data_IF_317835536893
#
_entry.id   IF_317835536893
#
_cell.length_a   1.000
_cell.length_b   1.000
_cell.length_c   1.000
_cell.angle_alpha   90.00
_cell.angle_beta   90.00
_cell.angle_gamma   90.00
#
_symmetry.space_group_name_H-M   'P 1'
#
loop_
_entity.id
_entity.type
_entity.pdbx_description
1 polymer ?
#
# COMPACT_ATOMS: atom_id res chain seq x y z
N UNK A 1 -24.20 -6.35 -43.07
CA UNK A 1 -24.64 -5.28 -42.01
C UNK A 1 -24.32 -5.96 -40.55
N UNK A 2 -23.32 -5.68 -39.93
CA UNK A 2 -23.00 -5.99 -38.50
C UNK A 2 -21.78 -5.43 -38.57
N UNK A 3 -21.49 -3.99 -37.90
CA UNK A 3 -20.49 -3.31 -37.46
C UNK A 3 -20.92 -1.88 -36.49
N UNK A 4 -21.82 -2.14 -35.92
CA UNK A 4 -22.67 -0.74 -35.35
C UNK A 4 -22.64 -1.10 -33.62
N UNK A 5 -22.03 -2.17 -33.46
CA UNK A 5 -22.25 -2.16 -31.86
C UNK A 5 -20.69 -1.31 -30.95
N UNK A 6 -19.88 -1.53 -31.82
CA UNK A 6 -18.67 -0.43 -30.97
C UNK A 6 -18.58 0.64 -31.04
N UNK A 7 -19.40 1.76 -31.62
CA UNK A 7 -19.28 3.29 -31.14
C UNK A 7 -20.51 3.55 -30.18
N UNK A 8 -21.06 2.66 -30.03
CA UNK A 8 -21.81 3.25 -28.56
C UNK A 8 -21.16 2.93 -27.19
N UNK A 9 -20.28 1.65 -27.07
CA UNK A 9 -19.52 2.24 -26.23
C UNK A 9 -17.79 2.70 -25.91
N UNK A 10 -17.70 3.07 -26.82
CA UNK A 10 -16.70 3.98 -27.00
C UNK A 10 -17.46 5.70 -27.11
N UNK A 11 -18.40 6.02 -27.73
CA UNK A 11 -19.02 7.46 -27.32
C UNK A 11 -18.95 7.33 -25.38
N UNK A 12 -19.75 5.95 -25.02
CA UNK A 12 -20.12 5.86 -23.53
C UNK A 12 -18.54 6.28 -22.42
N UNK A 13 -17.18 5.57 -22.89
CA UNK A 13 -16.25 5.61 -22.73
C UNK A 13 -15.93 7.44 -22.60
N UNK A 14 -15.96 8.03 -24.27
CA UNK A 14 -15.55 9.66 -24.22
C UNK A 14 -16.34 10.33 -23.14
N UNK A 15 -17.78 10.13 -23.23
CA UNK A 15 -18.16 10.44 -22.18
C UNK A 15 -17.70 10.54 -20.84
N UNK A 16 -17.46 9.48 -20.00
CA UNK A 16 -17.13 9.39 -18.63
C UNK A 16 -15.89 10.30 -18.23
N UNK A 17 -14.90 10.37 -19.92
CA UNK A 17 -13.21 11.20 -19.75
C UNK A 17 -13.77 12.67 -20.04
N UNK A 18 -14.39 13.05 -20.83
CA UNK A 18 -14.67 14.60 -20.71
C UNK A 18 -16.12 14.44 -20.49
N UNK A 19 -17.04 14.44 -19.57
CA UNK A 19 -18.48 14.84 -19.04
C UNK A 19 -18.64 16.36 -19.86
N UNK A 20 -17.93 17.32 -19.86
CA UNK A 20 -18.42 19.16 -20.19
C UNK A 20 -18.19 19.09 -21.55
N UNK A 21 -16.86 18.78 -21.81
CA UNK A 21 -16.59 19.07 -23.21
C UNK A 21 -16.96 18.05 -24.14
N UNK A 22 -18.12 16.59 -23.83
CA UNK A 22 -18.11 16.36 -24.39
C UNK A 22 -19.27 16.61 -25.15
N UNK A 23 -20.23 17.29 -24.05
CA UNK A 23 -21.77 17.57 -23.80
C UNK A 23 -22.20 18.76 -25.10
N UNK A 24 -20.58 20.17 -24.61
CA UNK A 24 -20.82 20.98 -25.37
C UNK A 24 -20.29 20.92 -26.45
N UNK A 25 -19.57 19.87 -27.11
CA UNK A 25 -18.89 19.58 -28.77
C UNK A 25 -20.71 18.73 -29.32
N UNK A 26 -21.16 17.92 -28.69
CA UNK A 26 -22.50 17.63 -29.35
C UNK A 26 -23.74 18.39 -29.73
N UNK A 27 -23.06 19.58 -28.51
CA UNK A 27 -24.25 20.65 -29.48
C UNK A 27 -23.97 21.55 -30.39
N UNK A 28 -22.40 22.11 -30.60
CA UNK A 28 -21.94 23.43 -31.23
C UNK A 28 -21.68 22.97 -32.42
N UNK A 29 -20.69 21.60 -32.43
CA UNK A 29 -20.11 21.33 -33.95
C UNK A 29 -21.29 21.20 -35.02
N UNK A 30 -22.91 20.42 -34.44
CA UNK A 30 -23.81 20.22 -35.77
C UNK A 30 -24.35 21.68 -36.20
N UNK A 31 -24.37 22.93 -35.16
CA UNK A 31 -24.68 24.06 -35.85
C UNK A 31 -23.39 24.32 -36.58
N UNK A 32 -22.03 24.36 -36.78
CA UNK A 32 -20.99 24.65 -37.84
C UNK A 32 -20.93 23.65 -39.24
N UNK A 33 -22.01 23.24 -38.58
CA UNK A 33 -21.81 21.85 -40.06
C UNK A 33 -20.85 20.53 -39.83
N UNK A 34 -20.77 20.77 -38.52
CA UNK A 34 -19.15 19.48 -37.99
C UNK A 34 -19.92 18.16 -37.44
N UNK A 35 -19.28 16.84 -38.08
CA UNK A 35 -19.66 15.80 -37.48
C UNK A 35 -19.25 15.52 -36.06
N UNK A 36 -19.68 15.27 -35.08
CA UNK A 36 -19.35 14.87 -33.94
C UNK A 36 -18.52 14.16 -33.27
N UNK A 37 -18.69 12.53 -34.37
CA UNK A 37 -18.23 11.98 -34.31
C UNK A 37 -16.39 11.60 -35.26
N UNK A 38 -16.68 12.15 -36.15
CA UNK A 38 -15.84 12.61 -37.06
C UNK A 38 -14.85 13.92 -36.37
N UNK A 39 -15.32 14.88 -35.78
CA UNK A 39 -13.96 15.46 -35.11
C UNK A 39 -13.80 15.79 -33.99
N UNK A 40 -14.46 15.20 -33.09
CA UNK A 40 -14.81 15.47 -31.77
C UNK A 40 -13.68 14.71 -30.94
N UNK A 41 -12.88 13.59 -32.13
CA UNK A 41 -11.53 12.50 -31.50
C UNK A 41 -10.13 13.15 -31.83
N UNK A 42 -10.52 14.33 -32.25
CA UNK A 42 -9.58 15.40 -32.63
C UNK A 42 -9.21 16.26 -31.88
N UNK A 43 -10.03 16.57 -30.57
CA UNK A 43 -10.33 17.97 -29.99
C UNK A 43 -9.77 17.18 -28.76
N UNK A 44 -10.38 16.00 -28.31
CA UNK A 44 -10.25 15.48 -26.82
C UNK A 44 -9.19 14.40 -26.69
N UNK A 45 -8.63 14.49 -28.23
CA UNK A 45 -7.32 13.54 -28.40
C UNK A 45 -7.92 11.85 -28.33
N UNK A 46 -7.25 11.51 -29.37
CA UNK A 46 -7.68 10.22 -29.22
C UNK A 46 -7.97 9.08 -28.63
N UNK A 47 -8.39 7.70 -29.13
CA UNK A 47 -8.02 6.27 -27.76
C UNK A 47 -6.50 5.97 -27.31
N UNK A 48 -5.56 6.43 -27.92
CA UNK A 48 -4.41 6.04 -28.20
C UNK A 48 -3.53 6.28 -26.68
N UNK A 49 -3.76 7.24 -26.04
CA UNK A 49 -3.39 7.12 -24.64
C UNK A 49 -3.37 6.39 -23.64
N UNK A 50 -4.75 4.89 -24.06
CA UNK A 50 -5.36 4.22 -23.56
C UNK A 50 -4.28 3.13 -21.92
N UNK A 51 -2.84 3.18 -22.44
CA UNK A 51 -2.43 2.38 -21.12
C UNK A 51 -1.45 3.04 -20.05
N UNK A 52 -2.49 4.87 -19.83
CA UNK A 52 -1.92 4.99 -18.70
C UNK A 52 -2.93 5.39 -17.57
N UNK A 53 -4.10 4.49 -17.33
CA UNK A 53 -5.27 4.39 -16.39
C UNK A 53 -4.91 3.07 -15.51
N UNK A 54 -3.39 2.07 -15.55
CA UNK A 54 -3.53 1.55 -14.38
C UNK A 54 -3.82 2.27 -13.19
N UNK A 55 -4.78 1.71 -11.89
CA UNK A 55 -5.19 2.00 -11.23
C UNK A 55 -3.58 2.31 -10.16
N UNK A 56 -3.12 1.82 -10.59
CA UNK A 56 -1.34 1.77 -9.30
C UNK A 56 -0.69 2.96 -9.70
N UNK A 57 -0.76 4.22 -10.87
CA UNK A 57 0.49 4.57 -10.73
C UNK A 57 -0.27 6.41 -10.73
N UNK A 58 -1.07 6.49 -9.51
CA UNK A 58 -1.71 7.92 -8.81
C UNK A 58 -0.84 8.90 -8.65
N UNK A 59 0.58 8.62 -8.93
CA UNK A 59 1.60 10.08 -8.85
C UNK A 59 2.33 10.83 -9.60
N UNK A 60 1.73 10.74 -10.96
CA UNK A 60 2.05 11.40 -11.97
C UNK A 60 1.11 12.22 -13.06
N UNK A 61 0.30 13.01 -12.03
CA UNK A 61 -1.15 13.93 -12.38
C UNK A 61 -0.47 15.01 -12.54
N UNK A 62 0.23 15.89 -11.34
CA UNK A 62 0.18 17.04 -11.12
C UNK A 62 1.16 17.72 -11.59
N UNK A 63 2.26 17.32 -11.70
CA UNK A 63 3.63 18.33 -12.36
C UNK A 63 3.63 18.62 -13.44
N UNK A 64 3.39 17.55 -14.12
CA UNK A 64 3.43 17.89 -16.09
C UNK A 64 2.18 18.47 -16.71
N UNK A 65 1.12 19.06 -16.19
CA UNK A 65 0.12 18.68 -16.31
C UNK A 65 0.47 20.45 -17.04
N UNK A 66 1.02 21.43 -16.43
CA UNK A 66 0.73 22.80 -16.71
C UNK A 66 1.66 23.05 -18.30
N UNK A 67 2.82 21.52 -17.93
CA UNK A 67 3.97 21.42 -19.60
C UNK A 67 2.70 20.69 -20.88
N UNK A 68 2.04 19.60 -20.08
CA UNK A 68 1.07 19.20 -21.07
C UNK A 68 -0.22 19.89 -21.81
N UNK A 69 -0.49 20.63 -20.63
CA UNK A 69 -2.00 21.60 -21.58
C UNK A 69 -1.17 23.11 -22.51
N UNK A 70 -0.17 23.23 -22.24
CA UNK A 70 0.78 23.89 -23.21
C UNK A 70 0.92 23.35 -24.94
N UNK A 71 1.33 22.24 -24.53
CA UNK A 71 1.18 21.09 -25.88
C UNK A 71 0.04 20.94 -26.61
N UNK A 72 -0.62 20.79 -25.50
CA UNK A 72 -2.27 20.35 -26.05
C UNK A 72 -3.08 21.60 -26.43
N UNK A 73 -2.67 22.77 -26.23
CA UNK A 73 -3.43 24.00 -26.53
C UNK A 73 -3.02 24.40 -27.69
N UNK A 74 -1.31 24.25 -28.29
CA UNK A 74 -0.78 24.46 -29.98
C UNK A 74 -1.57 23.72 -30.40
N UNK A 75 -1.51 22.44 -30.23
CA UNK A 75 -2.34 21.12 -31.35
C UNK A 75 -3.85 21.12 -30.70
N UNK A 76 -4.26 22.04 -30.09
CA UNK A 76 -5.89 22.56 -30.12
C UNK A 76 -5.82 23.53 -31.40
N UNK A 77 -5.10 24.57 -31.31
CA UNK A 77 -5.10 25.35 -32.09
C UNK A 77 -4.87 25.13 -33.43
N UNK A 78 -4.39 24.11 -33.42
CA UNK A 78 -4.20 23.54 -35.21
C UNK A 78 -5.46 22.90 -35.84
N UNK A 79 -6.05 22.01 -34.78
CA UNK A 79 -7.07 20.86 -34.96
C UNK A 79 -8.65 22.04 -35.02
N UNK A 80 -8.42 23.45 -34.47
CA UNK A 80 -9.05 24.19 -34.99
C UNK A 80 -9.35 24.74 -36.16
N UNK A 81 -8.32 24.79 -36.65
CA UNK A 81 -7.87 25.64 -37.77
C UNK A 81 -8.10 24.96 -39.27
N UNK A 82 -7.87 23.89 -39.02
CA UNK A 82 -8.06 22.40 -39.58
C UNK A 82 -9.63 22.29 -39.89
N UNK A 83 -10.48 22.32 -38.89
CA UNK A 83 -11.58 22.20 -39.33
C UNK A 83 -12.21 23.77 -39.36
N UNK A 84 -11.46 25.13 -39.56
CA UNK A 84 -11.81 26.21 -39.84
C UNK A 84 -12.02 25.95 -41.44
N UNK A 85 -10.97 25.24 -42.06
CA UNK A 85 -10.91 24.91 -42.88
C UNK A 85 -11.42 23.94 -43.89
N UNK A 86 -12.21 23.20 -43.00
CA UNK A 86 -13.11 21.88 -43.53
C UNK A 86 -14.37 22.51 -43.23
N UNK A 87 -14.78 23.55 -42.53
CA UNK A 87 -16.04 23.66 -42.44
C UNK A 87 -16.61 24.47 -43.84
N UNK A 88 -17.91 24.02 -44.21
CA UNK A 88 -18.44 24.74 -45.79
C UNK A 88 -19.17 25.79 -45.89
N UNK A 89 -19.88 26.15 -44.39
CA UNK A 89 -20.58 27.01 -43.74
C UNK A 89 -19.64 28.37 -43.14
N UNK A 90 -19.14 28.39 -42.25
CA UNK A 90 -18.21 29.28 -41.15
C UNK A 90 -16.89 29.19 -41.66
N UNK A 91 -16.43 28.91 -42.66
CA UNK A 91 -14.83 29.22 -43.20
C UNK A 91 -14.41 30.26 -42.54
N UNK A 92 -15.02 31.38 -42.75
CA UNK A 92 -14.76 32.64 -43.32
C UNK A 92 -14.68 33.82 -41.82
N UNK A 93 -15.71 33.46 -40.79
CA UNK A 93 -16.09 34.07 -40.03
C UNK A 93 -14.78 33.35 -38.35
N UNK A 94 -13.99 34.34 -38.39
CA UNK A 94 -12.91 34.51 -37.42
C UNK A 94 -12.94 34.73 -36.03
N UNK A 95 -14.44 35.14 -35.84
CA UNK A 95 -14.81 35.38 -34.71
C UNK A 95 -15.73 34.05 -34.26
N UNK A 96 -16.42 33.58 -34.90
CA UNK A 96 -17.03 32.32 -34.29
C UNK A 96 -15.39 31.22 -33.64
N UNK A 97 -14.72 30.76 -34.69
CA UNK A 97 -13.51 30.00 -34.60
C UNK A 97 -13.08 30.44 -32.91
N UNK A 98 -12.75 31.42 -32.65
CA UNK A 98 -11.49 31.78 -31.61
C UNK A 98 -13.13 31.91 -30.28
N UNK A 99 -14.18 31.86 -30.67
CA UNK A 99 -15.35 31.49 -29.78
C UNK A 99 -15.15 30.06 -29.20
N UNK A 100 -15.42 29.43 -29.98
CA UNK A 100 -15.28 27.69 -30.32
C UNK A 100 -13.82 27.25 -29.40
N UNK A 101 -12.77 27.81 -29.66
CA UNK A 101 -11.14 27.46 -28.87
C UNK A 101 -10.90 27.91 -27.37
N UNK A 102 -12.10 29.10 -27.33
CA UNK A 102 -11.78 29.81 -26.25
C UNK A 102 -13.23 28.62 -25.24
N UNK A 103 -14.37 28.82 -25.86
CA UNK A 103 -15.38 27.73 -25.10
C UNK A 103 -14.53 26.39 -24.97
N UNK A 104 -14.14 25.45 -26.31
CA UNK A 104 -13.41 24.21 -25.77
C UNK A 104 -12.21 24.20 -24.74
N UNK A 105 -11.47 25.30 -24.34
CA UNK A 105 -10.68 25.54 -23.25
C UNK A 105 -11.08 25.85 -22.14
N UNK A 106 -12.52 26.87 -21.93
CA UNK A 106 -13.12 26.65 -20.39
C UNK A 106 -13.85 25.18 -20.08
N UNK A 107 -13.93 24.72 -21.38
CA UNK A 107 -14.61 23.03 -21.02
C UNK A 107 -13.75 22.08 -20.64
N UNK A 108 -12.80 22.27 -20.98
CA UNK A 108 -11.35 21.22 -20.70
C UNK A 108 -10.99 21.68 -19.16
N UNK A 109 -10.74 23.01 -18.88
CA UNK A 109 -10.88 23.47 -17.29
C UNK A 109 -11.83 22.82 -16.06
N UNK A 110 -13.22 22.69 -16.81
CA UNK A 110 -14.10 22.42 -15.72
C UNK A 110 -14.15 20.66 -16.13
N UNK A 111 -13.68 20.41 -16.86
CA UNK A 111 -13.16 18.84 -17.21
C UNK A 111 -11.72 18.37 -15.87
N UNK A 112 -11.20 18.87 -16.19
CA UNK A 112 -9.90 19.00 -15.13
C UNK A 112 -10.39 18.84 -13.77
N UNK A 113 -11.13 20.42 -13.19
CA UNK A 113 -11.34 20.81 -12.43
C UNK A 113 -12.50 19.13 -11.36
N UNK A 114 -13.31 18.74 -12.57
CA UNK A 114 -14.41 18.00 -11.94
C UNK A 114 -13.39 16.47 -11.83
N UNK A 115 -12.45 15.99 -12.29
CA UNK A 115 -11.49 14.93 -11.86
C UNK A 115 -10.96 15.46 -10.88
N UNK A 116 -10.55 16.65 -10.30
CA UNK A 116 -10.00 16.66 -9.48
C UNK A 116 -10.82 16.36 -8.20
N UNK A 117 -11.79 17.50 -8.39
CA UNK A 117 -12.68 17.26 -7.28
C UNK A 117 -13.13 15.21 -6.76
N UNK A 118 -13.39 15.26 -7.78
CA UNK A 118 -13.83 13.47 -7.99
C UNK A 118 -12.74 12.54 -7.17
N UNK A 119 -11.50 12.78 -7.31
CA UNK A 119 -10.33 12.06 -6.68
C UNK A 119 -10.12 12.31 -5.54
N UNK A 120 -10.36 14.01 -5.24
CA UNK A 120 -10.60 14.36 -3.56
C UNK A 120 -11.16 13.40 -2.86
N UNK A 121 -12.41 13.63 -3.16
CA UNK A 121 -13.72 12.88 -2.31
C UNK A 121 -14.11 11.27 -2.24
N UNK A 122 -13.07 10.54 -3.31
CA UNK A 122 -12.76 9.61 -3.48
C UNK A 122 -11.64 8.95 -2.09
N UNK A 123 -10.65 10.05 -1.80
CA UNK A 123 -9.05 10.09 -1.01
C UNK A 123 -9.81 10.39 0.04
N UNK A 124 -11.30 11.62 0.44
CA UNK A 124 -11.59 11.14 1.67
C UNK A 124 -12.41 10.06 2.05
N UNK A 125 -13.26 9.46 1.35
CA UNK A 125 -13.90 8.36 1.38
C UNK A 125 -13.28 6.87 2.00
N UNK A 126 -12.16 7.12 1.09
CA UNK A 126 -10.92 6.04 1.70
C UNK A 126 -10.64 5.95 2.80
N UNK A 127 -10.07 7.29 3.25
CA UNK A 127 -9.72 7.64 4.71
C UNK A 127 -10.53 7.58 5.84
N UNK A 128 -11.77 8.05 5.61
CA UNK A 128 -12.81 7.98 6.79
C UNK A 128 -13.25 6.17 6.98
N UNK A 129 -13.38 5.34 5.85
CA UNK A 129 -13.30 4.04 5.74
C UNK A 129 -11.80 3.36 6.64
N UNK A 130 -11.19 3.69 6.15
CA UNK A 130 -9.48 3.70 7.35
C UNK A 130 -9.81 3.40 8.50
N UNK A 131 -10.57 5.10 8.94
CA UNK A 131 -10.38 5.38 10.23
C UNK A 131 -11.96 4.69 10.67
N UNK A 132 -12.98 4.79 10.60
CA UNK A 132 -14.08 3.84 10.88
C UNK A 132 -13.54 2.50 11.44
N UNK A 133 -12.72 1.73 10.11
CA UNK A 133 -11.81 0.51 10.56
C UNK A 133 -10.84 0.28 11.75
N UNK A 134 -10.21 1.84 11.80
CA UNK A 134 -9.47 1.37 13.02
C UNK A 134 -10.51 1.54 14.60
N UNK A 135 -11.47 2.13 14.19
CA UNK A 135 -12.43 2.40 15.92
C UNK A 135 -12.97 1.69 15.76
N UNK A 136 -13.63 0.39 15.10
CA UNK A 136 -14.19 -0.95 15.01
C UNK A 136 -13.36 -1.89 15.87
N UNK A 137 -11.65 -2.02 15.46
CA UNK A 137 -10.83 -2.73 15.89
C UNK A 137 -10.61 -2.16 17.30
N UNK A 138 -10.47 -0.98 17.57
CA UNK A 138 -10.34 -0.19 19.08
C UNK A 138 -11.36 -0.87 20.10
N UNK A 139 -12.78 -0.76 19.30
CA UNK A 139 -13.83 -1.24 19.94
C UNK A 139 -13.92 -2.57 20.40
N UNK A 140 -13.56 -3.48 19.39
CA UNK A 140 -13.25 -4.71 19.62
C UNK A 140 -11.76 -5.24 20.31
N UNK A 141 -11.23 -4.88 20.82
CA UNK A 141 -9.77 -5.18 21.49
C UNK A 141 -10.20 -4.65 23.16
N UNK A 142 -10.99 -3.67 23.17
CA UNK A 142 -11.04 -2.93 24.52
C UNK A 142 -11.79 -4.01 25.58
N UNK A 143 -12.64 -4.77 25.16
CA UNK A 143 -13.12 -5.82 26.19
C UNK A 143 -12.52 -6.70 26.50
N UNK A 144 -11.80 -6.96 25.51
CA UNK A 144 -11.18 -8.50 25.66
C UNK A 144 -9.53 -8.04 26.10
N UNK A 145 -9.04 -7.05 26.53
CA UNK A 145 -8.56 -6.24 27.14
C UNK A 145 -8.31 -6.71 28.39
N UNK A 146 -9.48 -5.97 28.71
CA UNK A 146 -10.38 -5.84 30.08
C UNK A 146 -10.90 -7.78 30.46
N UNK A 147 -11.42 -8.74 29.56
CA UNK A 147 -11.18 -9.83 29.91
C UNK A 147 -9.92 -10.65 30.16
N UNK A 148 -8.82 -9.82 29.66
CA UNK A 148 -7.47 -10.83 29.29
C UNK A 148 -7.11 -9.85 31.09
N UNK A 149 -7.00 -8.80 31.26
CA UNK A 149 -6.56 -8.01 33.19
C UNK A 149 -7.47 -8.70 33.71
N UNK A 150 -8.78 -9.06 33.49
CA UNK A 150 -9.33 -10.16 35.14
C UNK A 150 -8.33 -11.62 35.13
N UNK A 151 -7.89 -12.27 33.92
CA UNK A 151 -7.58 -13.37 34.11
C UNK A 151 -5.86 -13.75 34.67
N UNK A 152 -5.56 -12.47 34.67
CA UNK A 152 -4.17 -12.27 34.70
C UNK A 152 -4.12 -11.62 36.56
N UNK A 153 -5.52 -11.26 36.69
CA UNK A 153 -5.42 -10.98 38.39
C UNK A 153 -5.94 -12.37 38.82
N UNK A 154 -6.76 -13.16 38.52
CA UNK A 154 -6.94 -14.32 39.08
C UNK A 154 -5.82 -15.51 39.00
N UNK A 155 -5.23 -15.20 38.18
CA UNK A 155 -3.93 -16.02 38.17
C UNK A 155 -2.74 -15.86 39.38
N UNK A 156 -2.54 -15.09 39.41
CA UNK A 156 -1.57 -14.25 40.27
C UNK A 156 -2.03 -14.52 41.68
N UNK A 157 -3.11 -14.58 42.44
CA UNK A 157 -3.50 -14.98 43.55
C UNK A 157 -3.07 -16.76 43.98
N UNK A 158 -2.91 -16.95 42.89
CA UNK A 158 -3.07 -18.45 43.24
C UNK A 158 -1.10 -19.50 43.30
N UNK A 159 -0.28 -18.45 42.27
CA UNK A 159 1.20 -19.05 42.26
C UNK A 159 1.66 -18.52 43.87
N UNK A 160 1.36 -17.35 44.82
CA UNK A 160 1.50 -17.34 45.50
C UNK A 160 1.96 -18.11 46.89
N UNK A 161 0.81 -19.69 47.09
CA UNK A 161 1.16 -20.83 47.17
C UNK A 161 1.40 -22.10 46.93
N UNK A 162 2.24 -22.47 45.93
CA UNK A 162 2.72 -23.05 45.34
C UNK A 162 4.83 -23.23 45.39
N UNK A 163 4.96 -22.26 46.12
CA UNK A 163 6.88 -22.09 45.76
C UNK A 163 7.35 -22.37 47.42
N UNK A 164 6.43 -23.91 47.85
CA UNK A 164 7.51 -24.42 48.54
C UNK A 164 7.90 -26.01 47.79
N UNK A 165 9.08 -25.70 46.55
CA UNK A 165 9.66 -26.78 46.37
C UNK A 165 10.25 -26.93 47.14
N UNK A 166 10.28 -28.77 47.80
CA UNK A 166 11.43 -29.02 49.16
C UNK A 166 12.42 -28.94 48.85
N UNK A 167 13.43 -28.35 50.06
CA UNK A 167 14.80 -27.79 49.68
C UNK A 167 15.56 -29.47 49.11
N UNK A 168 15.00 -30.39 49.41
CA UNK A 168 15.50 -31.95 49.66
C UNK A 168 15.31 -32.38 47.73
N UNK A 169 14.41 -31.66 47.35
CA UNK A 169 14.49 -32.01 45.64
C UNK A 169 15.46 -31.01 44.93
N UNK A 170 15.56 -29.57 45.88
CA UNK A 170 16.80 -28.70 45.26
C UNK A 170 17.76 -29.43 45.49
N UNK A 171 18.48 -29.67 46.49
CA UNK A 171 19.32 -30.75 47.18
C UNK A 171 19.37 -32.19 46.07
N UNK A 172 18.76 -32.78 45.39
CA UNK A 172 18.68 -33.93 44.78
C UNK A 172 19.06 -32.99 43.19
N UNK A 173 18.80 -32.35 43.32
CA UNK A 173 19.34 -31.37 41.65
C UNK A 173 20.33 -31.20 41.34
N UNK A 174 20.29 -30.43 42.91
CA UNK A 174 22.22 -29.94 42.71
C UNK A 174 23.35 -31.10 42.99
N UNK A 175 22.70 -31.90 43.68
CA UNK A 175 23.91 -33.59 43.43
C UNK A 175 23.79 -34.35 42.17
N UNK A 176 23.11 -34.45 41.35
CA UNK A 176 22.74 -35.08 40.11
C UNK A 176 23.37 -33.76 39.15
N UNK A 177 22.74 -32.45 39.08
CA UNK A 177 23.84 -31.59 38.07
C UNK A 177 24.89 -30.47 38.24
N UNK A 178 24.99 -30.84 39.85
CA UNK A 178 26.23 -29.79 40.23
C UNK A 178 27.44 -30.18 39.90
N UNK A 179 27.94 -29.32 38.91
CA UNK A 179 29.77 -29.54 38.40
C UNK A 179 30.06 -29.63 39.58
N UNK A 180 30.95 -30.66 40.00
CA UNK A 180 32.51 -30.37 40.50
C UNK A 180 33.06 -29.50 39.99
N UNK A 181 33.39 -28.64 40.53
CA UNK A 181 34.06 -27.78 40.35
C UNK A 181 35.92 -28.22 40.38
N UNK A 182 36.85 -28.57 39.64
CA UNK A 182 37.32 -29.75 39.44
C UNK A 182 38.92 -28.10 40.28
N UNK A 183 39.29 -28.59 41.50
CA UNK A 183 40.40 -27.89 42.25
C UNK A 183 41.70 -27.59 41.11
N UNK A 184 42.48 -26.07 40.95
CA UNK A 184 43.19 -25.87 40.14
C UNK A 184 44.88 -26.66 41.16
N UNK A 185 45.54 -28.06 40.38
CA UNK A 185 46.32 -28.66 40.41
C UNK A 185 46.62 -29.26 39.08
N UNK A 186 47.56 -28.98 38.75
CA UNK A 186 49.19 -29.16 38.53
C UNK A 186 49.19 -30.15 37.64
N UNK A 187 49.08 -31.33 35.85
CA UNK A 187 50.05 -32.30 35.59
C UNK A 187 49.52 -32.04 33.96
N UNK A 188 50.71 -32.47 33.30
CA UNK A 188 50.42 -33.07 32.01
C UNK A 188 50.16 -34.01 31.40
N UNK A 189 49.48 -33.98 30.35
CA UNK A 189 49.84 -34.98 28.81
C UNK A 189 48.43 -35.55 28.75
N UNK A 190 48.15 -35.68 27.57
CA UNK A 190 48.01 -37.55 27.04
C UNK A 190 46.07 -38.09 26.56
N UNK A 191 45.81 -37.37 25.76
CA UNK A 191 45.48 -38.62 25.17
C UNK A 191 43.76 -39.30 25.83
N UNK A 192 42.90 -39.03 24.82
CA UNK A 192 41.89 -40.29 24.22
C UNK A 192 40.60 -39.79 25.62
N UNK A 193 39.83 -39.26 24.57
CA UNK A 193 38.43 -38.64 24.49
C UNK A 193 37.39 -40.14 24.30
N UNK A 194 36.88 -40.65 25.07
CA UNK A 194 35.75 -41.82 24.64
C UNK A 194 34.43 -41.75 25.71
N UNK A 195 33.95 -40.61 25.98
CA UNK A 195 32.41 -39.98 26.73
C UNK A 195 31.73 -39.67 26.77
N UNK A 196 32.14 -38.54 25.74
CA UNK A 196 31.71 -37.42 25.19
C UNK A 196 30.27 -37.53 23.73
N UNK A 197 30.09 -38.96 23.17
CA UNK A 197 29.18 -39.73 22.95
C UNK A 197 27.81 -39.49 23.08
N UNK A 198 27.19 -39.87 24.06
CA UNK A 198 26.44 -40.16 24.58
C UNK A 198 25.51 -38.98 25.15
N UNK A 199 26.30 -37.94 25.76
CA UNK A 199 25.69 -36.38 25.96
C UNK A 199 25.33 -35.52 25.10
N UNK A 200 26.12 -36.12 24.15
CA UNK A 200 26.02 -35.06 22.50
C UNK A 200 24.81 -35.35 22.07
N UNK A 201 24.18 -36.86 21.92
CA UNK A 201 22.94 -37.29 21.11
C UNK A 201 21.87 -36.84 21.56
N UNK A 202 21.99 -36.88 23.24
CA UNK A 202 20.86 -36.44 23.92
C UNK A 202 20.58 -35.17 23.66
N UNK A 203 21.77 -33.93 23.85
CA UNK A 203 21.00 -32.56 23.28
C UNK A 203 20.52 -32.13 21.87
N UNK A 204 21.09 -33.02 20.67
CA UNK A 204 20.98 -33.32 19.31
C UNK A 204 19.34 -33.61 19.09
N UNK A 205 19.01 -34.61 20.33
CA UNK A 205 17.78 -35.15 20.40
C UNK A 205 16.24 -34.09 20.97
N UNK A 206 16.89 -33.69 22.05
CA UNK A 206 16.32 -32.36 22.46
C UNK A 206 16.05 -31.49 21.86
N UNK A 207 16.52 -30.97 20.94
CA UNK A 207 16.94 -29.84 19.44
C UNK A 207 15.78 -30.50 18.59
N UNK A 208 16.56 -31.56 18.78
CA UNK A 208 15.02 -32.16 16.97
C UNK A 208 13.99 -32.24 17.97
N UNK A 209 13.60 -32.33 19.40
CA UNK A 209 12.11 -32.74 19.79
C UNK A 209 11.55 -31.17 19.73
N UNK A 210 12.40 -29.94 20.17
CA UNK A 210 11.89 -28.85 20.51
C UNK A 210 11.60 -28.10 19.06
N UNK A 211 12.19 -28.67 17.91
CA UNK A 211 12.05 -27.86 16.39
C UNK A 211 11.22 -28.44 15.94
N UNK A 212 10.87 -29.77 16.14
CA UNK A 212 9.16 -30.66 15.50
C UNK A 212 8.16 -30.12 16.69
N UNK A 213 8.21 -29.13 17.79
CA UNK A 213 7.31 -28.91 18.68
C UNK A 213 7.32 -27.38 18.02
N UNK A 214 7.96 -26.42 17.78
CA UNK A 214 7.69 -26.08 17.13
C UNK A 214 7.33 -25.47 15.44
N UNK A 215 7.52 -26.52 14.88
CA UNK A 215 7.12 -26.77 14.08
C UNK A 215 5.56 -27.14 13.82
N UNK A 216 5.06 -28.14 14.36
CA UNK A 216 4.20 -28.63 14.95
C UNK A 216 3.04 -27.72 14.82
N UNK A 217 3.59 -26.09 16.43
CA UNK A 217 3.05 -25.32 17.34
C UNK A 217 2.80 -24.34 15.52
N UNK A 218 3.78 -23.85 14.53
CA UNK A 218 3.46 -23.41 13.49
C UNK A 218 2.30 -23.84 12.18
N UNK A 219 2.28 -25.21 12.17
CA UNK A 219 1.56 -25.86 11.07
C UNK A 219 -0.04 -26.04 11.92
N UNK A 220 0.19 -25.74 13.36
CA UNK A 220 -1.28 -25.98 13.99
C UNK A 220 -1.91 -24.17 13.76
N UNK A 221 -1.08 -23.13 13.70
CA UNK A 221 -0.95 -21.95 12.99
C UNK A 221 -1.73 -21.87 11.44
N UNK A 222 -2.87 -22.93 11.23
CA UNK A 222 -3.06 -22.53 10.00
C UNK A 222 -3.79 -21.74 9.83
N UNK A 223 -3.08 -20.45 9.07
CA UNK A 223 -3.24 -20.19 7.87
C UNK A 223 -4.24 -19.82 7.53
N UNK A 224 -5.21 -18.56 8.02
CA UNK A 224 -5.73 -17.39 6.83
C UNK A 224 -5.07 -16.20 7.63
N UNK A 225 -4.00 -15.75 7.40
CA UNK A 225 -3.16 -14.48 6.91
C UNK A 225 -3.39 -14.62 5.63
N UNK A 226 -3.60 -13.45 5.15
CA UNK A 226 -4.13 -13.17 4.41
C UNK A 226 -2.85 -12.49 3.70
N UNK A 227 -3.12 -12.73 2.16
CA UNK A 227 -1.68 -11.86 1.48
C UNK A 227 -1.18 -10.27 1.73
N UNK A 228 -2.57 -10.07 2.11
CA UNK A 228 -2.60 -8.73 2.62
C UNK A 228 -1.75 -8.69 4.06
N UNK A 229 -2.21 -9.20 4.72
CA UNK A 229 -1.71 -9.00 6.24
C UNK A 229 -0.35 -9.70 6.15
N UNK A 230 0.04 -10.57 5.45
CA UNK A 230 1.94 -10.85 4.88
C UNK A 230 2.30 -9.41 4.87
N UNK A 231 1.69 -9.10 3.54
CA UNK A 231 2.03 -7.42 3.33
C UNK A 231 2.58 -6.01 4.22
N UNK A 232 1.43 -6.42 4.66
CA UNK A 232 1.17 -5.22 5.76
C UNK A 232 2.27 -5.05 7.02
N UNK A 233 2.56 -6.57 7.31
CA UNK A 233 3.51 -7.07 8.31
C UNK A 233 5.15 -6.67 7.55
N UNK A 234 5.14 -6.85 6.54
CA UNK A 234 6.55 -6.59 5.89
C UNK A 234 6.91 -5.18 5.82
N UNK A 235 5.42 -4.51 5.74
CA UNK A 235 5.44 -2.77 5.23
C UNK A 235 6.03 -2.26 6.58
N UNK A 236 5.53 -2.92 8.17
CA UNK A 236 5.39 -2.65 9.21
C UNK A 236 7.14 -2.86 9.69
N UNK A 237 7.41 -3.97 9.56
CA UNK A 237 9.01 -4.40 9.50
C UNK A 237 9.86 -3.20 9.00
N UNK A 238 9.88 -2.76 7.84
CA UNK A 238 10.74 -2.03 6.59
C UNK A 238 10.27 -0.60 8.01
N UNK A 239 9.37 -0.29 8.05
CA UNK A 239 9.19 1.20 8.42
C UNK A 239 9.83 1.25 10.07
N UNK A 240 9.83 -0.03 10.88
CA UNK A 240 10.58 -0.22 12.46
C UNK A 240 11.99 -0.31 12.10
N UNK A 241 12.55 -0.78 10.98
CA UNK A 241 13.88 -0.60 10.45
C UNK A 241 14.08 0.81 10.25
N UNK A 242 13.66 1.53 9.48
CA UNK A 242 13.79 3.02 8.92
C UNK A 242 13.23 3.47 10.86
N UNK A 243 12.80 3.37 11.61
CA UNK A 243 12.61 3.80 12.82
C UNK A 243 13.61 3.65 13.64
N UNK A 244 13.91 2.91 13.56
CA UNK A 244 15.24 2.32 14.26
C UNK A 244 16.42 2.58 14.00
N UNK A 245 16.87 2.90 12.70
CA UNK A 245 17.53 3.61 11.93
C UNK A 245 17.87 5.05 12.40
N UNK A 246 16.69 5.25 12.08
CA UNK A 246 16.68 7.19 12.29
C UNK A 246 17.15 7.23 13.99
N UNK A 247 16.39 6.44 14.92
CA UNK A 247 16.87 6.88 16.11
C UNK A 247 18.35 6.65 16.56
N UNK A 248 19.08 5.31 15.66
CA UNK A 248 20.63 5.19 15.85
C UNK A 248 21.36 6.63 15.13
N UNK A 249 20.69 7.07 14.58
CA UNK A 249 21.08 8.79 13.73
C UNK A 249 20.92 9.69 14.69
N UNK A 250 20.06 9.98 15.02
CA UNK A 250 19.71 10.76 16.40
C UNK A 250 20.39 10.61 17.68
N UNK A 251 20.75 9.29 18.04
CA UNK A 251 21.85 8.89 19.21
C UNK A 251 22.72 9.57 18.80
N UNK A 252 23.53 9.18 17.55
CA UNK A 252 25.06 9.42 16.89
C UNK A 252 25.23 10.89 16.63
N UNK A 253 24.23 11.69 16.18
CA UNK A 253 24.03 13.15 16.14
C UNK A 253 23.64 14.10 17.70
N UNK A 254 23.25 13.14 18.86
CA UNK A 254 23.25 14.04 19.79
C UNK A 254 24.60 14.09 20.52
N UNK A 255 25.32 13.43 20.27
CA UNK A 255 27.05 13.61 20.36
C UNK A 255 26.98 13.97 21.50
N UNK A 256 26.33 13.48 23.00
CA UNK A 256 26.95 13.29 24.50
C UNK A 256 27.80 12.28 23.99
N UNK A 257 29.33 12.26 24.09
CA UNK A 257 30.29 12.09 24.55
C UNK A 257 30.15 12.41 26.30
N UNK A 258 29.27 11.78 27.59
CA UNK A 258 29.80 12.29 28.17
C UNK A 258 31.67 11.40 28.95
N UNK A 259 31.82 12.72 28.89
CA UNK A 259 33.24 12.96 29.61
C UNK A 259 33.12 13.13 31.19
#
# INVERSE_FOLDING_TARGET
>A
MTSSCGSATAKAQQRRRHPHLYDYLQRRLPQLGLDVDTCGPYIWGGDDDDDALDDNNNNLILEDAATSLTKDQEELVQVVELLQASSETHSDDDEIWKELLQDIQTQIEKDVTYHQTLYEQKLQQTKAQLEEKRIQEAQRMAPEAEAAAEQTTSNNNNNNKSSTMDEETKRLLVQRYGYEEPDDNNNKGGTNDETSTTIAESNRQVAAQLNLQRAQQLRSQKTTTTKREEQQKTKQSKLDKEKLKEERRKRAQKGERKR
#
